data_IF_457594628458
#
_entry.id   IF_457594628458
#
_cell.length_a   1.000
_cell.length_b   1.000
_cell.length_c   1.000
_cell.angle_alpha   90.00
_cell.angle_beta   90.00
_cell.angle_gamma   90.00
#
_symmetry.space_group_name_H-M   'P 1'
#
loop_
_entity.id
_entity.type
_entity.pdbx_description
1 polymer ?
#
# COMPACT_ATOMS: atom_id res chain seq x y z
N UNK A 1 24.62 -7.40 31.27
CA UNK A 1 24.09 -6.50 30.43
C UNK A 1 24.12 -7.63 29.16
N UNK A 2 22.88 -7.92 28.49
CA UNK A 2 22.56 -8.79 27.16
C UNK A 2 23.32 -7.76 26.06
N UNK A 3 24.77 -8.30 25.56
CA UNK A 3 25.29 -7.60 24.48
C UNK A 3 24.40 -7.68 23.18
N UNK A 4 23.50 -7.00 22.68
CA UNK A 4 22.69 -7.21 21.32
C UNK A 4 24.17 -7.32 20.39
N UNK A 5 24.07 -8.46 19.55
CA UNK A 5 24.86 -8.62 18.29
C UNK A 5 24.36 -7.23 17.44
N UNK A 6 25.13 -6.31 17.12
CA UNK A 6 24.50 -5.22 16.14
C UNK A 6 24.43 -5.93 14.68
N UNK A 7 24.65 -6.93 14.11
CA UNK A 7 24.11 -7.60 12.90
C UNK A 7 22.77 -8.22 13.81
N UNK A 8 22.49 -8.57 14.68
CA UNK A 8 20.74 -9.46 15.01
C UNK A 8 20.14 -8.37 14.70
N UNK A 9 20.57 -6.79 15.81
CA UNK A 9 19.63 -5.73 15.48
C UNK A 9 19.07 -5.16 14.05
N UNK A 10 20.26 -4.93 13.20
CA UNK A 10 19.98 -5.23 11.75
C UNK A 10 19.28 -5.74 10.88
N UNK A 11 19.07 -7.09 11.29
CA UNK A 11 18.29 -8.36 10.83
C UNK A 11 16.78 -7.71 11.64
N UNK A 12 16.82 -7.72 12.56
CA UNK A 12 15.43 -7.47 13.33
C UNK A 12 14.90 -6.13 12.96
N UNK A 13 15.73 -5.31 12.44
CA UNK A 13 14.99 -3.69 11.55
C UNK A 13 14.59 -4.52 10.35
N UNK A 14 15.44 -4.85 9.25
CA UNK A 14 14.61 -5.57 7.95
C UNK A 14 13.70 -6.25 8.09
N UNK A 15 13.50 -7.19 9.19
CA UNK A 15 12.50 -8.15 9.71
C UNK A 15 11.63 -7.21 9.99
N UNK A 16 11.42 -6.17 10.50
CA UNK A 16 10.34 -5.35 10.86
C UNK A 16 9.74 -4.51 9.74
N UNK A 17 10.89 -3.97 8.69
CA UNK A 17 10.36 -3.05 7.68
C UNK A 17 9.83 -3.97 6.42
N UNK A 18 10.06 -5.41 6.57
CA UNK A 18 9.61 -6.77 5.49
C UNK A 18 8.34 -6.77 5.77
N UNK A 19 7.76 -6.55 7.35
CA UNK A 19 6.37 -6.96 7.87
C UNK A 19 5.48 -5.82 7.15
N UNK A 20 6.18 -4.77 7.62
CA UNK A 20 5.21 -3.26 7.05
C UNK A 20 4.83 -3.62 5.52
N UNK A 21 5.78 -3.90 4.85
CA UNK A 21 5.36 -3.89 3.58
C UNK A 21 5.04 -5.04 3.00
N UNK A 22 4.49 -5.98 3.84
CA UNK A 22 3.60 -7.30 2.98
C UNK A 22 2.31 -6.36 3.80
N UNK A 23 2.16 -5.79 4.55
CA UNK A 23 0.74 -5.62 5.08
C UNK A 23 0.31 -4.13 4.40
N UNK A 24 1.40 -3.17 3.72
CA UNK A 24 0.71 -2.50 2.97
C UNK A 24 0.43 -3.34 1.30
N UNK A 25 1.43 -4.31 0.91
CA UNK A 25 0.74 -5.24 -0.18
C UNK A 25 -0.64 -6.09 -0.01
N UNK A 26 -0.71 -6.45 1.35
CA UNK A 26 -1.72 -6.56 1.68
C UNK A 26 -3.06 -5.52 1.47
N UNK A 27 -2.96 -4.51 2.18
CA UNK A 27 -3.67 -3.50 2.05
C UNK A 27 -3.93 -3.24 0.52
N UNK A 28 -3.14 -2.98 -0.07
CA UNK A 28 -3.62 -3.08 -1.92
C UNK A 28 -4.47 -4.24 -2.32
N UNK A 29 -4.06 -5.50 -2.12
CA UNK A 29 -4.52 -6.75 -2.94
C UNK A 29 -5.95 -6.62 -1.95
N UNK A 30 -6.21 -6.52 -0.67
CA UNK A 30 -7.63 -6.25 0.00
C UNK A 30 -8.23 -5.28 -0.07
N UNK A 31 -7.77 -4.00 -0.66
CA UNK A 31 -8.17 -2.94 -1.24
C UNK A 31 -8.93 -1.95 0.24
N UNK A 32 -8.34 -1.97 1.50
CA UNK A 32 -8.62 -1.55 2.82
C UNK A 32 -7.62 -0.32 2.73
N UNK A 33 -8.14 0.32 2.28
CA UNK A 33 -8.03 1.98 2.29
C UNK A 33 -7.40 2.47 3.20
N UNK A 34 -7.80 2.21 4.35
CA UNK A 34 -7.66 2.35 6.01
C UNK A 34 -6.41 2.15 6.43
N UNK A 35 -5.88 0.58 6.27
CA UNK A 35 -4.89 0.26 6.15
C UNK A 35 -3.94 0.82 5.83
N UNK A 36 -4.08 0.79 4.33
CA UNK A 36 -2.96 1.24 3.42
C UNK A 36 -2.51 2.20 3.61
N UNK A 37 -3.03 3.64 4.16
CA UNK A 37 -3.16 4.68 5.05
C UNK A 37 -2.07 4.49 6.07
N UNK A 38 -2.39 3.61 7.07
CA UNK A 38 -1.90 3.25 8.11
C UNK A 38 -0.63 2.74 8.11
N UNK A 39 -0.52 2.01 6.81
CA UNK A 39 0.49 1.33 6.51
C UNK A 39 2.05 2.54 6.01
N UNK A 40 1.06 3.04 4.92
CA UNK A 40 1.90 4.60 4.50
C UNK A 40 2.55 5.09 5.40
N UNK A 41 1.99 5.50 7.09
CA UNK A 41 2.35 6.33 8.02
C UNK A 41 3.41 5.65 8.63
N UNK A 42 3.52 4.28 8.46
CA UNK A 42 4.36 3.36 9.32
C UNK A 42 6.13 3.39 8.32
N UNK A 43 5.64 2.91 6.95
CA UNK A 43 6.65 2.96 5.77
C UNK A 43 7.35 4.74 5.53
N UNK A 44 6.45 5.87 6.39
CA UNK A 44 7.19 6.83 5.78
C UNK A 44 8.61 7.16 6.50
N UNK A 45 8.68 6.98 7.87
CA UNK A 45 10.27 7.15 8.10
C UNK A 45 11.21 6.21 7.78
N UNK A 46 11.08 4.98 7.24
CA UNK A 46 11.74 4.12 6.72
C UNK A 46 12.85 5.19 5.69
N UNK A 47 11.87 5.52 4.62
CA UNK A 47 12.64 6.63 3.21
C UNK A 47 12.82 7.25 3.84
N UNK A 48 13.29 7.89 5.30
CA UNK A 48 14.72 8.89 5.33
C UNK A 48 15.61 7.89 5.94
N UNK A 49 15.16 6.69 6.57
CA UNK A 49 16.21 5.73 7.37
C UNK A 49 16.96 4.82 6.05
N UNK A 50 16.68 5.35 4.62
CA UNK A 50 17.05 3.97 3.69
C UNK A 50 17.58 5.28 2.89
N UNK A 51 18.03 7.25 3.20
CA UNK A 51 18.39 7.88 1.86
C UNK A 51 17.62 7.86 1.32
N UNK A 52 16.19 7.87 0.85
CA UNK A 52 15.21 7.92 -0.36
C UNK A 52 14.52 9.12 0.34
N UNK A 53 14.76 10.43 0.66
CA UNK A 53 14.38 11.23 0.80
C UNK A 53 13.45 12.27 0.21
N UNK A 54 13.43 12.08 -1.16
CA UNK A 54 12.62 12.39 -2.31
C UNK A 54 11.32 11.62 -1.85
N UNK A 55 11.20 10.30 -2.04
CA UNK A 55 10.26 9.56 -1.59
C UNK A 55 9.28 10.39 -0.58
N UNK A 56 10.12 9.88 0.87
CA UNK A 56 9.61 10.51 1.87
C UNK A 56 8.87 11.30 1.76
N UNK A 57 9.39 12.67 1.49
CA UNK A 57 8.72 13.51 1.45
C UNK A 57 7.18 14.26 0.35
N UNK A 58 7.36 13.58 -0.81
CA UNK A 58 6.36 13.21 -1.61
C UNK A 58 5.00 12.30 -0.98
N UNK A 59 5.62 10.94 -0.27
CA UNK A 59 5.17 10.52 0.61
C UNK A 59 3.62 10.82 1.73
N UNK A 60 4.62 12.03 2.49
CA UNK A 60 4.12 12.87 3.34
C UNK A 60 3.19 13.38 3.16
N UNK A 61 2.93 14.62 1.70
CA UNK A 61 1.99 15.01 1.33
C UNK A 61 0.89 13.91 0.93
N UNK A 62 1.33 13.10 -0.23
CA UNK A 62 0.12 12.22 -0.09
C UNK A 62 -0.69 11.95 0.82
N UNK A 63 -0.12 10.95 1.79
CA UNK A 63 -0.59 10.86 3.19
C UNK A 63 -1.19 11.83 3.79
N UNK A 64 -0.83 13.01 3.52
CA UNK A 64 -1.58 14.51 4.31
C UNK A 64 -3.01 14.70 3.18
N UNK A 65 -2.90 14.63 1.78
CA UNK A 65 -4.14 14.64 0.59
C UNK A 65 -5.26 14.00 1.09
N UNK A 66 -4.65 12.62 1.30
CA UNK A 66 -5.54 11.26 1.16
C UNK A 66 -6.59 11.27 2.56
N UNK A 67 -5.74 12.40 3.75
CA UNK A 67 -6.29 11.95 5.14
C UNK A 67 -7.48 13.05 4.76
N UNK A 68 -6.85 14.29 4.20
CA UNK A 68 -7.89 15.47 3.79
C UNK A 68 -9.23 15.12 3.12
N UNK A 69 -9.18 14.00 2.22
CA UNK A 69 -10.51 13.51 1.96
C UNK A 69 -11.45 12.93 2.67
N UNK A 70 -10.91 12.72 3.76
CA UNK A 70 -12.46 12.43 4.57
C UNK A 70 -13.26 13.50 4.94
N UNK A 71 -12.69 14.72 4.96
CA UNK A 71 -13.50 15.96 5.02
C UNK A 71 -13.76 16.49 3.61
N UNK A 72 -13.38 16.13 2.43
CA UNK A 72 -14.23 16.57 1.20
C UNK A 72 -14.88 15.99 0.46
N UNK A 73 -15.16 16.46 -0.76
CA UNK A 73 -16.12 15.50 -1.82
C UNK A 73 -16.39 14.22 -1.81
N UNK A 74 -17.40 13.66 -1.15
CA UNK A 74 -17.80 12.29 -0.99
C UNK A 74 -17.74 11.21 -2.13
N UNK A 75 -17.81 11.51 -3.04
CA UNK A 75 -18.19 10.55 -4.36
C UNK A 75 -16.52 9.49 -4.26
N UNK A 76 -15.48 10.09 -4.15
CA UNK A 76 -13.96 9.69 -4.54
C UNK A 76 -13.51 8.63 -3.24
N UNK A 77 -13.78 9.67 -1.97
CA UNK A 77 -13.60 9.24 -0.53
C UNK A 77 -14.61 7.50 -0.19
N UNK A 78 -15.41 8.23 -0.87
CA UNK A 78 -16.39 6.22 -1.04
C UNK A 78 -15.89 5.38 -1.92
N UNK A 79 -15.24 5.41 -3.17
CA UNK A 79 -15.06 4.35 -4.23
C UNK A 79 -13.49 4.48 -3.20
N UNK A 80 -12.65 5.06 -2.57
CA UNK A 80 -11.73 4.78 -1.93
C UNK A 80 -11.83 3.58 -1.04
N UNK A 81 -13.02 4.30 0.35
CA UNK A 81 -13.64 2.89 1.22
C UNK A 81 -13.96 1.68 0.68
N UNK A 82 -14.60 1.88 -0.42
CA UNK A 82 -15.19 0.63 -1.07
C UNK A 82 -14.09 -0.27 -1.95
N UNK A 83 -12.72 0.39 -1.39
CA UNK A 83 -11.66 -0.81 -1.99
C UNK A 83 -11.33 -0.76 -3.80
N UNK A 84 -12.14 0.83 -4.28
CA UNK A 84 -12.12 1.01 -5.92
C UNK A 84 -10.76 1.31 -6.37
N UNK A 85 -9.88 1.58 -6.00
CA UNK A 85 -8.52 1.56 -6.23
C UNK A 85 -7.32 0.68 -6.53
N UNK A 86 -8.07 -0.80 -6.31
CA UNK A 86 -7.58 -1.98 -6.84
C UNK A 86 -7.37 -1.83 -8.46
N UNK A 87 -6.06 -3.08 -8.73
CA UNK A 87 -6.10 -3.02 -9.68
C UNK A 87 -6.92 -4.69 -10.41
N UNK A 88 -8.68 -4.33 -10.66
CA UNK A 88 -9.33 -5.31 -11.24
C UNK A 88 -8.48 -5.98 -12.26
N UNK A 89 -8.24 -6.91 -12.12
CA UNK A 89 -7.96 -7.92 -13.65
C UNK A 89 -8.93 -8.37 -14.29
N UNK A 90 -9.59 -7.41 -15.17
CA UNK A 90 -10.67 -7.86 -16.12
C UNK A 90 -10.41 -9.18 -16.77
N UNK A 91 -10.44 -10.07 -16.60
CA UNK A 91 -10.75 -11.07 -17.65
C UNK A 91 -11.99 -11.37 -18.74
N UNK A 92 -12.76 -10.81 -18.44
CA UNK A 92 -13.89 -10.95 -18.88
C UNK A 92 -13.82 -10.69 -20.90
N UNK A 93 -12.62 -10.34 -21.17
CA UNK A 93 -12.05 -9.85 -22.51
C UNK A 93 -12.15 -11.47 -23.12
N UNK A 94 -11.31 -12.49 -22.08
CA UNK A 94 -11.04 -13.05 -22.69
C UNK A 94 -11.44 -14.24 -22.63
N UNK A 95 -12.87 -14.30 -21.84
CA UNK A 95 -13.62 -15.54 -21.83
C UNK A 95 -15.02 -15.36 -23.12
N UNK A 96 -14.60 -14.20 -23.87
CA UNK A 96 -15.56 -13.75 -25.08
C UNK A 96 -15.39 -14.56 -26.51
N UNK A 97 -14.37 -15.03 -26.18
CA UNK A 97 -13.57 -15.57 -27.33
C UNK A 97 -13.95 -17.06 -27.80
N UNK A 98 -14.65 -17.76 -26.91
CA UNK A 98 -14.51 -19.37 -26.47
C UNK A 98 -15.81 -20.00 -27.84
N UNK A 99 -16.30 -18.76 -28.39
CA UNK A 99 -18.36 -19.33 -28.93
C UNK A 99 -18.06 -18.92 -29.73
N UNK A 100 -16.95 -19.42 -31.23
CA UNK A 100 -17.74 -19.57 -32.52
C UNK A 100 -17.62 -21.07 -32.97
N UNK A 101 -19.55 -20.78 -32.45
CA UNK A 101 -20.83 -21.28 -33.14
C UNK A 101 -20.25 -21.82 -34.60
N UNK A 102 -20.11 -23.70 -34.88
CA UNK A 102 -19.95 -24.05 -35.62
C UNK A 102 -21.39 -24.06 -36.47
N UNK A 103 -21.10 -23.19 -37.74
CA UNK A 103 -22.75 -23.41 -38.83
C UNK A 103 -22.10 -23.67 -39.79
#
# INVERSE_FOLDING_TARGET
MITTSPTFKYWTLVLQLEMILLVFVASLRDGNFTLYLQTLEELAPWFFALDQQNYGRWLSVHIHDMKKLQGGSSMCYEDLMQGRFRSAKDISPLLKNGTRSST
#
